data_IF_299996526058
#
_entry.id   IF_299996526058
#
_cell.length_a   1.000
_cell.length_b   1.000
_cell.length_c   1.000
_cell.angle_alpha   90.00
_cell.angle_beta   90.00
_cell.angle_gamma   90.00
#
_symmetry.space_group_name_H-M   'P 1'
#
loop_
_entity.id
_entity.type
_entity.pdbx_description
1 polymer ?
#
# COMPACT_ATOMS: atom_id res chain seq x y z
N UNK A 1 25.49 -5.00 -15.87
CA UNK A 1 23.85 -5.01 -15.03
C UNK A 1 22.77 -5.53 -16.11
N UNK A 2 21.86 -6.19 -15.98
CA UNK A 2 20.28 -6.07 -17.02
C UNK A 2 19.90 -5.05 -17.07
N UNK A 3 19.57 -4.67 -18.57
CA UNK A 3 18.81 -3.56 -19.09
C UNK A 3 17.76 -3.18 -18.47
N UNK A 4 16.77 -4.13 -18.13
CA UNK A 4 15.91 -4.07 -16.79
C UNK A 4 15.91 -3.70 -15.90
N UNK A 5 17.28 -3.61 -14.92
CA UNK A 5 17.33 -2.88 -13.54
C UNK A 5 17.66 -1.66 -13.18
N UNK A 6 18.33 -1.48 -14.72
CA UNK A 6 18.63 0.08 -15.21
C UNK A 6 17.03 0.82 -15.59
N UNK A 7 16.13 0.55 -16.22
CA UNK A 7 14.57 1.15 -16.13
C UNK A 7 14.28 1.24 -14.92
N UNK A 8 14.37 0.33 -14.12
CA UNK A 8 13.84 -0.05 -12.55
C UNK A 8 14.37 0.81 -11.61
N UNK A 9 15.47 1.03 -11.79
CA UNK A 9 16.53 2.40 -11.40
C UNK A 9 15.83 3.66 -11.58
N UNK A 10 15.53 3.93 -13.18
CA UNK A 10 15.36 4.92 -13.79
C UNK A 10 13.83 5.79 -13.63
N UNK A 11 13.17 4.61 -12.92
CA UNK A 11 11.84 4.89 -12.82
C UNK A 11 11.72 5.44 -10.97
N UNK A 12 12.38 4.70 -10.25
CA UNK A 12 12.39 4.60 -9.26
C UNK A 12 13.19 5.95 -8.55
N UNK A 13 14.61 6.64 -9.08
CA UNK A 13 14.86 7.56 -9.39
C UNK A 13 14.14 9.34 -9.54
N UNK A 14 13.04 9.02 -10.53
CA UNK A 14 12.11 10.01 -10.78
C UNK A 14 11.15 10.57 -9.72
N UNK A 15 10.56 9.76 -8.74
CA UNK A 15 10.06 9.62 -7.78
C UNK A 15 10.75 9.98 -6.35
N UNK A 16 11.91 9.26 -6.11
CA UNK A 16 12.89 9.07 -5.27
C UNK A 16 13.03 10.37 -4.40
N UNK A 17 12.79 11.69 -4.74
CA UNK A 17 12.75 12.77 -4.13
C UNK A 17 11.69 12.82 -2.92
N UNK A 18 10.67 13.23 -3.86
CA UNK A 18 9.27 13.10 -3.28
C UNK A 18 8.76 11.83 -2.07
N UNK A 19 9.60 10.63 -2.56
CA UNK A 19 9.06 9.63 -1.56
C UNK A 19 10.32 8.92 -0.52
N UNK A 20 11.23 10.39 -0.54
CA UNK A 20 11.94 10.52 0.75
C UNK A 20 11.58 11.32 1.34
N UNK A 21 11.22 12.52 0.92
CA UNK A 21 9.98 13.63 1.64
C UNK A 21 8.81 12.34 1.87
N UNK A 22 8.31 11.99 1.41
CA UNK A 22 7.06 11.45 2.42
C UNK A 22 7.42 10.41 3.73
N UNK A 23 8.92 9.57 3.41
CA UNK A 23 9.45 8.63 4.32
C UNK A 23 9.66 9.55 5.65
N UNK A 24 10.27 11.02 5.15
CA UNK A 24 10.89 11.90 6.42
C UNK A 24 9.62 12.51 6.97
N UNK A 25 8.66 12.81 6.66
CA UNK A 25 7.22 13.69 6.70
C UNK A 25 6.85 12.40 8.16
N UNK A 26 6.49 11.13 7.47
CA UNK A 26 5.92 9.91 8.24
C UNK A 26 6.57 10.28 9.35
N UNK A 27 8.00 9.71 9.18
CA UNK A 27 8.79 9.63 10.87
C UNK A 27 8.85 10.80 11.87
N UNK A 28 8.74 12.38 11.23
CA UNK A 28 8.51 12.78 12.10
C UNK A 28 7.35 12.99 12.45
N UNK A 29 6.34 13.28 12.10
CA UNK A 29 4.59 13.20 12.23
C UNK A 29 4.57 12.22 13.42
N UNK A 30 4.71 10.69 13.23
CA UNK A 30 4.39 9.82 14.15
C UNK A 30 5.63 9.90 15.42
N UNK A 31 6.49 10.54 15.17
CA UNK A 31 7.57 10.65 16.09
C UNK A 31 6.98 11.76 17.23
N UNK A 32 6.61 12.46 16.69
CA UNK A 32 6.24 14.02 17.16
C UNK A 32 4.76 13.72 17.84
N UNK A 33 3.85 12.62 17.16
CA UNK A 33 3.00 12.00 17.81
C UNK A 33 2.68 11.45 18.88
N UNK A 34 4.00 10.40 18.71
CA UNK A 34 3.68 9.58 20.26
C UNK A 34 4.67 10.58 20.89
N UNK A 35 5.08 11.50 21.09
CA UNK A 35 5.33 12.31 22.27
C UNK A 35 3.82 13.23 22.63
N UNK A 36 3.11 13.65 22.01
CA UNK A 36 2.26 14.50 21.88
C UNK A 36 1.28 13.54 22.62
N UNK A 37 1.13 12.24 21.97
CA UNK A 37 0.02 11.40 22.92
C UNK A 37 0.82 11.17 24.39
N UNK A 38 1.46 10.76 24.43
CA UNK A 38 2.05 10.07 26.10
C UNK A 38 1.86 11.34 27.01
N UNK A 39 2.26 12.38 26.69
CA UNK A 39 2.12 13.39 27.13
C UNK A 39 0.94 14.15 27.52
N UNK A 40 -0.05 14.08 26.72
CA UNK A 40 -1.47 14.28 26.60
C UNK A 40 -2.25 13.06 28.30
N UNK A 41 -1.88 11.71 27.77
CA UNK A 41 -2.32 10.44 29.00
C UNK A 41 -1.67 11.30 30.07
N UNK A 42 -0.12 11.34 30.60
CA UNK A 42 0.79 11.83 31.48
C UNK A 42 -0.09 12.88 32.57
N UNK A 43 -0.27 13.68 31.52
CA UNK A 43 -1.00 15.35 32.30
C UNK A 43 -2.56 14.97 32.74
N UNK A 44 -3.07 14.16 32.17
CA UNK A 44 -4.48 13.81 32.72
C UNK A 44 -4.16 13.01 34.13
N UNK A 45 -3.04 11.68 33.84
CA UNK A 45 -3.07 11.29 35.05
C UNK A 45 -2.45 12.42 36.65
N UNK A 46 -1.36 12.83 36.26
CA UNK A 46 -0.76 13.88 37.20
C UNK A 46 -2.26 14.52 37.25
N UNK A 47 -3.38 15.09 36.80
CA UNK A 47 -4.25 16.17 37.42
C UNK A 47 -5.21 15.24 38.03
N UNK A 48 -5.31 14.12 37.36
CA UNK A 48 -6.50 13.16 38.25
C UNK A 48 -5.48 12.77 39.68
N UNK A 49 -4.23 12.47 39.79
CA UNK A 49 -3.90 12.11 41.27
C UNK A 49 -3.66 13.37 41.91
N UNK A 50 -3.09 14.37 41.44
CA UNK A 50 -2.52 15.51 42.12
C UNK A 50 -3.77 16.60 42.29
N UNK A 51 -4.83 16.21 41.40
CA UNK A 51 -6.44 17.48 42.23
C UNK A 51 -7.47 16.95 42.47
N UNK A 52 -7.65 15.77 42.01
CA UNK A 52 -8.81 14.77 42.19
C UNK A 52 -8.34 14.09 43.37
N UNK A 53 -7.47 14.01 43.51
CA UNK A 53 -6.63 12.73 44.99
C UNK A 53 -6.71 11.32 44.72
N UNK A 54 -7.12 10.69 43.39
CA UNK A 54 -7.15 9.69 42.89
C UNK A 54 -5.98 8.55 43.27
N UNK A 55 -5.99 7.52 43.56
CA UNK A 55 -4.75 6.55 43.58
C UNK A 55 -4.81 6.13 42.17
N UNK A 56 -3.22 5.91 41.77
CA UNK A 56 -2.88 5.45 40.29
C UNK A 56 -3.79 4.36 40.16
N UNK A 57 -4.31 3.52 40.50
CA UNK A 57 -4.51 2.05 40.84
C UNK A 57 -6.24 2.25 40.18
N UNK A 58 -7.18 4.02 40.96
CA UNK A 58 -8.47 4.32 40.58
C UNK A 58 -8.02 4.84 39.17
N UNK A 59 -7.05 5.66 38.86
CA UNK A 59 -6.74 6.15 37.36
C UNK A 59 -7.10 5.06 36.21
N UNK A 60 -6.02 3.81 36.47
CA UNK A 60 -6.12 3.06 35.19
C UNK A 60 -7.79 1.81 35.57
N UNK A 61 -8.32 2.19 36.28
CA UNK A 61 -9.68 1.42 36.42
C UNK A 61 -10.82 2.00 35.84
N UNK A 62 -10.66 2.98 36.11
CA UNK A 62 -11.38 4.69 35.72
C UNK A 62 -11.26 4.41 33.70
N UNK A 63 -9.75 4.87 33.56
CA UNK A 63 -9.54 5.53 32.14
C UNK A 63 -8.85 4.65 31.66
N UNK A 64 -8.08 3.38 31.89
CA UNK A 64 -7.11 2.42 31.72
C UNK A 64 -5.88 2.90 31.41
N UNK A 65 -4.92 1.30 31.12
CA UNK A 65 -3.58 1.45 31.11
C UNK A 65 -3.22 2.23 29.82
N UNK A 66 -2.53 2.98 29.28
CA UNK A 66 -2.15 3.06 28.65
C UNK A 66 -1.24 2.33 27.19
N UNK A 67 -1.78 1.90 26.44
CA UNK A 67 -0.99 0.90 25.54
C UNK A 67 -0.71 1.55 23.93
N UNK A 68 0.56 0.81 22.96
CA UNK A 68 0.55 1.46 21.68
C UNK A 68 -0.25 1.34 20.79
N UNK A 69 -1.56 0.49 20.88
CA UNK A 69 -2.60 0.67 20.26
C UNK A 69 -3.27 2.34 20.44
N UNK A 70 -3.47 2.38 21.32
CA UNK A 70 -3.92 4.07 21.37
C UNK A 70 -3.32 5.15 20.68
N UNK A 71 -1.91 4.52 20.98
CA UNK A 71 -1.21 5.71 20.03
C UNK A 71 -1.51 5.22 18.13
N UNK A 72 -1.56 4.06 18.44
CA UNK A 72 -1.61 3.69 16.30
C UNK A 72 -2.87 3.81 16.00
N UNK A 73 -3.96 4.21 16.71
CA UNK A 73 -5.32 4.10 16.74
C UNK A 73 -5.63 5.95 16.48
N UNK A 74 -4.85 6.79 16.54
CA UNK A 74 -4.12 7.86 16.68
C UNK A 74 -4.51 8.52 15.04
N UNK A 75 -4.46 9.80 14.64
CA UNK A 75 -4.60 10.05 13.15
C UNK A 75 -3.09 10.78 13.25
N UNK A 76 -1.99 10.35 14.37
CA UNK A 76 -0.94 10.74 14.07
C UNK A 76 0.00 9.86 13.32
N UNK A 77 -0.76 8.71 13.91
CA UNK A 77 -0.09 7.36 13.58
C UNK A 77 -0.17 6.87 11.91
N UNK A 78 -1.43 7.19 12.00
CA UNK A 78 -2.67 6.87 10.33
C UNK A 78 -2.25 8.03 9.16
N UNK A 79 -2.57 8.60 9.80
CA UNK A 79 -2.69 9.82 8.81
C UNK A 79 -1.25 9.88 7.96
N UNK A 80 -0.15 9.86 8.42
CA UNK A 80 1.18 9.70 7.32
C UNK A 80 1.22 8.75 6.56
N UNK A 81 0.88 7.61 6.90
CA UNK A 81 0.42 6.50 6.42
C UNK A 81 -0.46 6.46 5.23
N UNK A 82 -1.58 6.78 5.21
CA UNK A 82 -2.74 7.40 4.26
C UNK A 82 -2.35 8.24 3.02
N UNK A 83 -1.00 9.44 3.90
CA UNK A 83 -0.75 10.55 2.69
C UNK A 83 0.14 9.65 1.85
N UNK A 84 1.08 8.53 2.38
CA UNK A 84 1.99 8.27 1.70
C UNK A 84 1.14 6.79 0.77
N UNK A 85 -0.10 6.21 1.12
CA UNK A 85 -1.04 5.49 -0.19
C UNK A 85 -1.30 6.14 -0.85
N UNK A 86 -1.96 7.43 -0.66
CA UNK A 86 -2.52 7.88 -1.49
C UNK A 86 -1.89 8.83 -2.48
N UNK A 87 -0.70 9.01 -1.92
CA UNK A 87 0.64 9.72 -3.18
C UNK A 87 1.26 8.48 -4.00
N UNK A 88 1.17 7.32 -3.79
CA UNK A 88 1.45 5.96 -4.34
C UNK A 88 0.32 5.96 -5.40
N UNK A 89 -1.21 5.78 -5.02
CA UNK A 89 -1.98 5.45 -5.57
C UNK A 89 -2.05 6.45 -6.75
N UNK A 90 -1.65 8.01 -6.50
CA UNK A 90 -1.51 9.04 -7.57
C UNK A 90 -0.52 9.02 -8.05
N UNK A 91 0.42 8.10 -7.72
CA UNK A 91 1.65 8.22 -8.69
C UNK A 91 1.57 7.12 -10.02
N UNK A 92 0.69 5.89 -9.47
CA UNK A 92 0.60 4.80 -10.43
C UNK A 92 0.10 5.08 -11.69
N UNK A 93 -0.90 6.51 -11.50
CA UNK A 93 -0.94 7.01 -12.89
C UNK A 93 0.10 8.17 -13.22
N UNK A 94 0.45 9.06 -12.54
CA UNK A 94 1.45 9.81 -13.09
C UNK A 94 2.76 9.08 -13.49
N UNK A 95 3.28 8.16 -13.30
CA UNK A 95 3.87 7.22 -13.61
C UNK A 95 4.21 7.19 -15.60
N UNK A 96 3.08 7.13 -15.82
CA UNK A 96 2.28 6.94 -17.16
C UNK A 96 1.82 8.38 -17.21
N UNK A 97 1.60 9.34 -17.34
CA UNK A 97 0.92 10.31 -17.93
C UNK A 97 2.02 10.98 -18.19
N UNK A 98 3.34 11.53 -17.53
CA UNK A 98 4.22 12.13 -17.51
C UNK A 98 5.32 11.76 -18.80
N UNK A 99 5.09 10.49 -18.87
CA UNK A 99 6.02 10.24 -19.80
C UNK A 99 5.55 10.71 -21.89
N UNK A 100 4.18 10.90 -21.51
CA UNK A 100 3.45 11.20 -22.89
C UNK A 100 3.11 12.76 -22.61
N UNK A 101 3.75 13.67 -21.70
CA UNK A 101 3.37 14.53 -21.37
C UNK A 101 4.91 15.88 -22.26
N UNK A 102 4.29 16.26 -23.46
CA UNK A 102 5.31 17.47 -24.10
C UNK A 102 5.64 16.89 -25.85
N UNK A 103 6.13 18.06 -26.65
CA UNK A 103 5.88 18.00 -27.78
C UNK A 103 6.72 16.98 -28.44
N UNK A 104 8.01 16.27 -27.77
CA UNK A 104 9.00 14.91 -27.69
C UNK A 104 8.87 14.25 -26.78
N UNK A 105 7.88 13.47 -27.18
CA UNK A 105 7.51 12.56 -26.07
C UNK A 105 8.66 11.38 -25.45
N UNK A 106 8.42 11.36 -23.96
CA UNK A 106 9.92 10.97 -23.78
C UNK A 106 9.51 9.11 -23.59
N UNK A 107 8.17 9.04 -23.49
CA UNK A 107 8.08 7.45 -24.10
C UNK A 107 8.71 7.18 -25.26
N UNK A 108 8.43 7.74 -26.77
CA UNK A 108 8.84 6.99 -27.47
C UNK A 108 10.53 7.16 -27.82
N UNK A 109 11.42 7.60 -26.84
CA UNK A 109 12.61 7.13 -26.62
C UNK A 109 12.65 6.01 -25.69
N UNK A 110 11.61 5.90 -25.03
CA UNK A 110 11.98 4.17 -24.54
C UNK A 110 11.34 3.72 -24.70
N UNK A 111 10.60 3.40 -26.20
CA UNK A 111 10.16 2.12 -26.46
C UNK A 111 11.10 2.01 -27.68
N UNK A 112 12.11 2.83 -28.21
CA UNK A 112 12.86 2.40 -29.56
C UNK A 112 14.56 2.20 -28.37
N UNK A 113 14.18 1.73 -27.18
CA UNK A 113 15.27 0.87 -26.78
C UNK A 113 15.70 0.02 -27.37
N UNK A 114 16.56 -0.61 -26.88
CA UNK A 114 17.07 -1.93 -27.83
C UNK A 114 16.45 -3.18 -26.15
N UNK A 115 15.76 -3.28 -26.25
CA UNK A 115 15.05 -3.78 -24.70
C UNK A 115 13.33 -4.22 -25.51
N UNK A 116 12.71 -5.42 -24.94
CA UNK A 116 11.48 -5.43 -25.02
C UNK A 116 10.69 -4.72 -24.58
N UNK A 117 9.43 -3.98 -25.12
CA UNK A 117 8.71 -3.34 -24.92
C UNK A 117 8.00 -3.61 -23.58
N UNK A 118 7.44 -5.08 -23.13
CA UNK A 118 7.10 -5.48 -22.08
C UNK A 118 8.04 -5.28 -21.02
N UNK A 119 9.32 -4.56 -20.70
CA UNK A 119 10.35 -4.62 -19.69
C UNK A 119 10.11 -2.62 -19.40
N UNK A 120 9.76 -2.38 -20.34
CA UNK A 120 9.59 -0.94 -19.94
C UNK A 120 8.17 -0.62 -19.03
N UNK A 121 7.11 -1.43 -19.82
CA UNK A 121 5.37 -1.97 -18.62
C UNK A 121 6.29 -2.62 -16.99
N UNK A 122 6.99 -3.49 -17.06
CA UNK A 122 7.44 -4.62 -16.07
C UNK A 122 8.42 -3.47 -15.46
N UNK A 123 8.69 -2.39 -15.63
CA UNK A 123 9.71 -2.00 -14.55
C UNK A 123 9.19 -0.91 -13.86
N UNK A 124 7.76 -0.46 -14.58
CA UNK A 124 7.34 0.86 -14.22
C UNK A 124 6.38 -0.07 -12.76
N UNK A 125 5.95 -1.31 -13.27
CA UNK A 125 5.10 -2.14 -12.43
C UNK A 125 6.22 -2.65 -10.88
N UNK A 126 7.08 -3.26 -11.46
CA UNK A 126 8.18 -3.31 -10.25
C UNK A 126 8.33 -2.05 -9.37
N UNK A 127 8.56 -0.98 -9.83
CA UNK A 127 9.30 0.05 -9.13
C UNK A 127 7.97 0.49 -8.44
N UNK A 128 6.72 0.71 -8.81
CA UNK A 128 5.51 1.15 -7.90
C UNK A 128 5.55 -0.35 -6.44
N UNK A 129 5.63 -1.64 -6.74
CA UNK A 129 5.67 -2.45 -5.89
C UNK A 129 6.66 -2.31 -4.78
N UNK A 130 8.17 -1.80 -5.36
CA UNK A 130 9.39 -1.66 -4.32
C UNK A 130 8.98 -0.47 -3.57
N UNK A 131 8.75 0.30 -4.35
CA UNK A 131 8.27 1.36 -3.27
C UNK A 131 7.15 1.27 -2.42
N UNK A 132 6.30 0.75 -2.71
CA UNK A 132 5.20 0.03 -1.37
C UNK A 132 5.73 -0.63 -0.29
N UNK A 133 6.78 -1.50 -0.95
CA UNK A 133 7.78 -2.61 0.11
C UNK A 133 8.45 -2.13 0.87
N UNK A 134 9.20 -0.53 0.43
CA UNK A 134 10.25 0.11 0.82
C UNK A 134 9.16 1.21 1.95
N UNK A 135 8.20 1.74 1.89
CA UNK A 135 7.36 2.06 2.62
C UNK A 135 7.03 0.99 3.90
N UNK A 136 6.66 -0.18 3.89
CA UNK A 136 6.33 -0.97 4.95
C UNK A 136 7.66 -0.84 5.39
N UNK A 137 8.54 -1.31 4.81
CA UNK A 137 9.48 -1.94 5.56
C UNK A 137 10.37 -0.68 6.71
N UNK A 138 10.37 0.69 5.88
CA UNK A 138 10.55 1.73 7.01
C UNK A 138 9.26 1.47 8.23
N UNK A 139 8.10 1.66 7.85
CA UNK A 139 7.13 1.49 9.38
C UNK A 139 7.42 0.43 10.31
N UNK A 140 7.88 -1.06 9.50
CA UNK A 140 8.32 -2.14 10.55
C UNK A 140 9.84 -1.50 11.35
N UNK A 141 10.52 -0.80 11.11
CA UNK A 141 11.91 -0.02 11.43
C UNK A 141 11.71 0.97 12.15
N UNK A 142 9.95 2.25 12.25
CA UNK A 142 9.54 3.15 13.00
C UNK A 142 8.86 2.56 14.25
N UNK A 143 8.40 1.31 13.92
CA UNK A 143 7.26 0.76 15.27
C UNK A 143 7.84 0.63 16.06
N UNK A 144 9.03 -0.03 16.52
CA UNK A 144 9.50 -0.79 17.40
C UNK A 144 10.28 1.00 18.42
N UNK A 145 10.79 1.69 17.61
CA UNK A 145 11.29 2.67 17.89
C UNK A 145 10.60 4.00 18.68
N UNK A 146 9.09 3.60 18.17
CA UNK A 146 8.28 4.54 18.66
C UNK A 146 7.42 4.16 20.11
N UNK A 147 7.75 2.59 19.57
CA UNK A 147 7.15 1.56 21.50
C UNK A 147 8.52 2.20 22.36
N UNK A 148 9.74 1.96 22.10
CA UNK A 148 10.40 2.34 22.56
C UNK A 148 10.23 4.00 23.49
N UNK A 149 9.91 4.83 22.50
CA UNK A 149 9.82 6.56 22.91
C UNK A 149 8.49 6.14 23.75
N UNK A 150 7.52 5.95 23.92
CA UNK A 150 6.20 5.43 24.92
C UNK A 150 6.87 4.88 26.07
N UNK A 151 7.26 4.21 26.28
CA UNK A 151 8.01 3.28 27.38
C UNK A 151 9.09 3.94 27.78
N UNK A 152 9.90 5.00 27.18
CA UNK A 152 10.49 6.01 28.28
C UNK A 152 9.34 7.52 28.69
N UNK A 153 8.44 7.75 28.42
CA UNK A 153 7.24 8.83 28.26
C UNK A 153 6.21 8.66 29.63
N UNK A 154 5.91 7.11 29.51
CA UNK A 154 4.74 6.83 30.67
C UNK A 154 5.47 5.50 31.03
N UNK A 155 5.45 5.41 32.51
CA UNK A 155 5.65 4.81 33.69
C UNK A 155 5.27 3.60 33.22
N UNK A 156 5.50 2.00 33.76
CA UNK A 156 5.54 0.97 33.88
C UNK A 156 3.97 0.93 34.56
N UNK A 157 3.59 1.15 35.75
CA UNK A 157 2.67 1.34 36.23
C UNK A 157 1.23 2.18 35.43
N UNK A 158 1.58 3.03 35.10
CA UNK A 158 0.19 3.45 33.93
C UNK A 158 0.11 2.96 32.52
N UNK A 159 0.68 1.55 32.02
CA UNK A 159 0.93 1.40 30.48
C UNK A 159 1.05 -0.04 30.00
N UNK A 160 0.42 -0.46 29.19
CA UNK A 160 0.42 -2.42 29.26
C UNK A 160 1.07 -1.93 27.99
N UNK A 161 2.71 -3.22 28.29
CA UNK A 161 3.48 -3.16 27.27
C UNK A 161 3.36 -4.06 25.96
N UNK A 162 3.52 -3.78 25.19
CA UNK A 162 3.44 -4.31 23.94
C UNK A 162 4.71 -5.46 22.93
N UNK A 163 4.47 -6.35 22.58
CA UNK A 163 5.41 -6.53 21.43
C UNK A 163 4.72 -5.68 19.91
N UNK A 164 5.97 -6.01 19.02
CA UNK A 164 5.77 -5.41 17.28
C UNK A 164 5.21 -6.75 17.29
N UNK A 165 4.95 -7.81 17.55
CA UNK A 165 4.25 -8.59 16.59
C UNK A 165 2.86 -8.62 17.16
N UNK A 166 2.55 -8.45 18.22
CA UNK A 166 0.69 -8.07 18.69
C UNK A 166 0.67 -6.26 18.13
N UNK A 167 1.22 -5.57 17.97
CA UNK A 167 1.04 -4.37 17.43
C UNK A 167 0.37 -4.45 16.14
N UNK A 168 1.59 -5.25 15.52
CA UNK A 168 1.31 -5.36 13.63
C UNK A 168 -0.05 -6.17 13.10
N UNK A 169 0.23 -7.10 14.20
CA UNK A 169 -1.62 -8.13 14.11
C UNK A 169 -2.90 -7.26 14.35
N UNK A 170 -2.54 -6.17 14.63
CA UNK A 170 -4.09 -4.97 14.99
C UNK A 170 -4.75 -4.25 13.76
N UNK A 171 -5.93 -4.54 13.36
CA UNK A 171 -6.58 -3.70 12.45
C UNK A 171 -6.19 -3.82 11.27
N UNK A 172 -5.77 -2.43 10.33
CA UNK A 172 -5.18 -2.19 9.29
C UNK A 172 -3.80 -2.04 9.12
N UNK A 173 -3.39 -2.25 9.91
CA UNK A 173 -1.28 -3.00 10.14
C UNK A 173 -1.51 -4.16 9.74
N UNK A 174 -1.92 -5.40 9.94
CA UNK A 174 -2.26 -6.56 9.43
C UNK A 174 -2.25 -7.00 7.94
N UNK A 175 -2.91 -5.77 7.06
CA UNK A 175 -3.11 -5.50 5.59
C UNK A 175 -1.85 -5.55 5.02
N UNK A 176 -1.02 -3.89 5.79
CA UNK A 176 0.33 -3.89 5.04
C UNK A 176 1.48 -4.58 5.48
N UNK A 177 1.06 -5.38 6.76
CA UNK A 177 2.30 -6.67 7.39
C UNK A 177 1.81 -7.87 7.30
N UNK A 178 1.94 -8.47 6.29
CA UNK A 178 1.72 -10.16 6.53
C UNK A 178 1.67 -10.74 7.47
N UNK A 179 1.00 -11.43 8.06
CA UNK A 179 1.53 -12.88 9.39
C UNK A 179 2.02 -13.60 8.58
N UNK A 180 1.93 -13.88 7.43
CA UNK A 180 2.32 -15.23 6.81
C UNK A 180 3.28 -14.81 5.71
N UNK A 181 4.08 -16.15 5.11
CA UNK A 181 4.66 -15.58 3.65
C UNK A 181 3.80 -15.82 2.41
N UNK A 182 2.64 -16.75 2.96
CA UNK A 182 1.44 -17.42 2.10
C UNK A 182 0.71 -15.62 1.78
N UNK A 183 -0.09 -15.03 2.91
CA UNK A 183 -0.40 -13.47 3.17
C UNK A 183 0.36 -13.22 2.68
N UNK A 184 1.61 -12.85 2.37
CA UNK A 184 2.34 -11.46 1.76
C UNK A 184 2.70 -11.63 0.53
N UNK A 185 2.45 -13.11 -0.30
CA UNK A 185 2.54 -13.64 -1.75
C UNK A 185 1.25 -13.09 -1.93
N UNK A 186 -0.24 -13.07 -1.33
CA UNK A 186 -1.50 -12.69 -1.78
C UNK A 186 -1.83 -11.78 -2.08
N UNK A 187 -1.09 -10.66 -0.70
CA UNK A 187 -1.45 -9.07 -0.44
C UNK A 187 -0.88 -8.63 -1.60
N UNK A 188 0.51 -8.55 -1.55
CA UNK A 188 1.42 -8.05 -2.68
C UNK A 188 0.83 -8.66 -4.35
N UNK A 189 0.76 -9.56 -4.12
CA UNK A 189 0.43 -10.37 -5.73
C UNK A 189 -0.57 -9.72 -6.49
N UNK A 190 -1.85 -9.88 -5.38
CA UNK A 190 -2.96 -8.91 -5.15
C UNK A 190 -2.80 -7.66 -5.75
N UNK A 191 -1.99 -6.76 -5.05
CA UNK A 191 -1.71 -5.25 -5.48
C UNK A 191 -0.58 -5.13 -6.82
N UNK A 192 0.24 -6.19 -7.07
CA UNK A 192 0.66 -6.21 -8.79
C UNK A 192 0.09 -6.54 -9.59
N UNK A 193 -1.03 -7.50 -9.29
CA UNK A 193 -2.46 -7.38 -10.14
C UNK A 193 -3.15 -6.47 -10.45
N UNK A 194 -3.46 -6.00 -9.38
CA UNK A 194 -4.65 -4.50 -9.89
C UNK A 194 -3.44 -3.51 -10.50
N UNK A 195 -2.48 -2.56 -10.07
CA UNK A 195 -1.46 -2.38 -10.77
C UNK A 195 -1.42 -2.36 -12.02
N UNK A 196 -1.61 -4.25 -12.54
CA UNK A 196 -1.17 -4.22 -13.74
C UNK A 196 -2.29 -3.99 -14.44
N UNK A 197 -3.34 -4.14 -13.82
CA UNK A 197 -4.92 -3.85 -14.65
C UNK A 197 -5.04 -2.64 -14.99
N UNK A 198 -4.80 -1.23 -14.16
CA UNK A 198 -4.37 -0.48 -14.68
C UNK A 198 -3.81 0.57 -15.09
N UNK A 199 -2.75 -0.22 -15.07
CA UNK A 199 -1.79 0.44 -16.40
C UNK A 199 -2.09 -0.09 -17.86
N UNK A 200 -2.71 -1.43 -17.40
CA UNK A 200 -3.94 -2.03 -19.31
C UNK A 200 -4.45 -0.89 -19.61
N UNK A 201 -5.38 -0.67 -18.91
CA UNK A 201 -6.56 0.44 -18.74
C UNK A 201 -5.83 1.60 -19.16
N UNK A 202 -4.74 2.59 -18.54
CA UNK A 202 -4.00 3.41 -19.24
C UNK A 202 -4.11 3.41 -20.60
N UNK A 203 -3.17 2.15 -20.77
CA UNK A 203 -2.73 2.15 -22.40
C UNK A 203 -4.01 1.92 -23.31
N UNK A 204 -5.02 1.51 -22.61
CA UNK A 204 -6.28 1.46 -23.97
C UNK A 204 -6.64 2.76 -23.75
N UNK A 205 -6.52 3.98 -22.89
CA UNK A 205 -6.63 5.48 -23.60
C UNK A 205 -5.99 5.83 -24.05
N UNK A 206 -4.59 5.25 -24.11
CA UNK A 206 -3.30 5.67 -25.03
C UNK A 206 -3.31 5.45 -26.44
N UNK A 207 -4.12 4.31 -26.61
CA UNK A 207 -3.94 3.23 -27.85
C UNK A 207 -5.03 4.13 -28.84
N UNK A 208 -5.90 4.09 -28.11
CA UNK A 208 -8.05 4.32 -28.53
C UNK A 208 -8.12 5.85 -28.23
N UNK A 209 -7.46 6.52 -27.68
CA UNK A 209 -7.83 8.05 -27.00
C UNK A 209 -9.11 8.23 -26.34
N UNK A 210 -9.85 8.93 -26.69
CA UNK A 210 -11.44 9.11 -26.10
C UNK A 210 -11.97 7.86 -25.84
N UNK A 211 -12.07 7.06 -27.21
CA UNK A 211 -12.60 5.64 -27.21
C UNK A 211 -11.79 4.76 -26.04
N UNK A 212 -10.68 4.83 -25.70
CA UNK A 212 -9.38 4.28 -25.16
C UNK A 212 -10.22 4.54 -23.90
N UNK A 213 -10.98 5.58 -22.80
CA UNK A 213 -11.07 5.37 -21.77
C UNK A 213 -12.34 4.68 -21.38
N UNK A 214 -13.41 4.56 -22.32
CA UNK A 214 -14.34 3.59 -22.11
C UNK A 214 -14.03 2.13 -22.04
N UNK A 215 -12.82 1.90 -23.31
CA UNK A 215 -12.40 0.71 -23.27
C UNK A 215 -11.37 0.55 -21.93
N UNK A 216 -10.39 1.19 -21.34
CA UNK A 216 -9.87 0.72 -19.70
C UNK A 216 -10.79 1.11 -18.67
N UNK A 217 -11.69 1.50 -18.66
CA UNK A 217 -12.75 1.77 -17.91
C UNK A 217 -13.88 0.46 -17.67
N UNK A 218 -13.89 -0.28 -18.55
CA UNK A 218 -14.47 -1.35 -18.97
C UNK A 218 -13.84 -2.59 -18.59
N UNK A 219 -12.40 -2.54 -18.99
CA UNK A 219 -11.27 -3.38 -18.71
C UNK A 219 -11.40 -3.43 -17.60
N UNK A 220 -10.90 -2.46 -16.34
CA UNK A 220 -10.59 -2.68 -15.29
C UNK A 220 -12.05 -2.88 -13.70
N UNK A 221 -13.36 -2.86 -14.96
CA UNK A 221 -14.62 -3.26 -14.46
C UNK A 221 -14.80 -4.64 -14.35
N UNK A 222 -14.43 -4.92 -15.58
CA UNK A 222 -14.59 -6.71 -16.06
C UNK A 222 -13.71 -7.21 -15.17
N UNK A 223 -12.18 -7.26 -15.11
CA UNK A 223 -11.58 -7.11 -14.52
C UNK A 223 -11.78 -7.59 -12.72
N UNK A 224 -12.43 -6.66 -12.22
CA UNK A 224 -13.09 -6.88 -10.84
C UNK A 224 -14.09 -7.64 -11.03
N UNK A 225 -14.90 -7.62 -11.11
CA UNK A 225 -16.15 -8.62 -11.41
C UNK A 225 -15.55 -10.36 -11.98
N UNK A 226 -14.75 -10.11 -12.54
CA UNK A 226 -13.93 -11.50 -12.69
C UNK A 226 -13.10 -12.02 -11.42
N UNK A 227 -12.58 -11.11 -10.61
CA UNK A 227 -11.98 -11.41 -9.58
C UNK A 227 -12.90 -11.63 -8.24
N UNK A 228 -13.82 -10.49 -8.08
CA UNK A 228 -14.47 -11.02 -7.24
C UNK A 228 -15.77 -11.88 -7.48
N UNK A 229 -15.72 -12.55 -8.53
CA UNK A 229 -17.05 -13.22 -9.21
C UNK A 229 -16.83 -14.70 -8.25
N UNK A 230 -15.97 -15.69 -7.49
CA UNK A 230 -16.56 -16.27 -6.37
C UNK A 230 -17.54 -15.87 -5.46
N UNK A 231 -16.76 -14.50 -4.94
CA UNK A 231 -17.78 -13.55 -4.17
C UNK A 231 -19.22 -13.40 -4.08
N UNK A 232 -19.33 -13.25 -5.24
CA UNK A 232 -20.96 -12.62 -6.02
C UNK A 232 -21.16 -14.23 -5.78
N UNK A 233 -21.12 -14.84 -6.26
CA UNK A 233 -21.46 -16.32 -6.21
C UNK A 233 -22.25 -16.84 -5.10
N UNK A 234 -20.99 -16.30 -4.24
CA UNK A 234 -21.63 -17.13 -2.47
C UNK A 234 -22.82 -15.76 -2.50
N UNK A 235 -22.60 -14.88 -3.03
CA UNK A 235 -23.52 -13.37 -1.89
C UNK A 235 -24.71 -14.18 -2.92
N UNK A 236 -25.14 -14.01 -4.08
CA UNK A 236 -26.52 -14.48 -4.67
C UNK A 236 -26.99 -15.85 -5.42
N UNK A 237 -25.84 -16.80 -5.19
CA UNK A 237 -26.31 -17.77 -5.22
C UNK A 237 -27.57 -18.82 -3.99
N UNK A 238 -28.19 -19.19 -3.88
CA UNK A 238 -28.78 -20.11 -2.70
C UNK A 238 -28.01 -21.00 -2.95
N UNK A 239 -27.29 -21.39 -3.76
CA UNK A 239 -26.99 -23.15 -3.59
C UNK A 239 -25.12 -22.94 -4.39
N UNK A 240 -24.57 -21.82 -3.27
CA UNK A 240 -22.56 -22.05 -3.98
C UNK A 240 -22.12 -23.29 -3.28
N UNK A 241 -21.67 -24.06 -3.79
CA UNK A 241 -21.35 -25.38 -3.19
C UNK A 241 -20.18 -25.80 -3.16
N UNK A 242 -18.93 -24.94 -3.22
CA UNK A 242 -17.49 -24.92 -2.87
C UNK A 242 -17.32 -24.65 -1.95
N UNK A 243 -16.77 -25.08 -1.05
CA UNK A 243 -15.74 -25.40 0.22
C UNK A 243 -14.83 -23.91 -0.04
N UNK A 244 -14.85 -23.19 1.45
CA UNK A 244 -13.81 -22.05 1.35
C UNK A 244 -12.26 -22.44 0.87
N UNK A 245 -11.53 -23.67 0.93
CA UNK A 245 -10.46 -23.85 0.77
C UNK A 245 -10.64 -23.98 -1.00
N UNK A 246 -11.34 -24.49 -2.02
CA UNK A 246 -11.81 -24.45 -3.11
C UNK A 246 -12.00 -22.92 -3.50
N UNK A 247 -13.05 -22.38 -3.10
CA UNK A 247 -13.56 -20.91 -3.20
C UNK A 247 -11.74 -19.91 -3.41
N UNK A 248 -10.99 -20.10 -2.45
CA UNK A 248 -9.67 -19.72 -2.11
C UNK A 248 -8.88 -20.33 -3.54
N UNK A 249 -8.75 -21.53 -3.35
CA UNK A 249 -7.96 -22.16 -4.77
C UNK A 249 -8.05 -21.50 -6.42
N UNK A 250 -10.04 -21.35 -6.43
CA UNK A 250 -10.32 -20.59 -7.46
C UNK A 250 -10.00 -18.98 -7.89
N UNK A 251 -9.91 -18.53 -6.51
CA UNK A 251 -9.59 -17.01 -6.54
C UNK A 251 -8.20 -16.61 -7.00
N UNK A 252 -7.82 -17.93 -6.14
CA UNK A 252 -5.68 -17.73 -6.81
C UNK A 252 -5.54 -18.09 -8.38
N UNK A 253 -6.34 -18.93 -8.25
CA UNK A 253 -6.35 -19.20 -9.93
C UNK A 253 -6.61 -18.11 -11.18
N UNK A 254 -7.58 -17.74 -10.82
CA UNK A 254 -8.00 -16.48 -10.96
C UNK A 254 -7.50 -15.68 -11.03
N UNK A 255 -6.97 -15.29 -10.37
CA UNK A 255 -5.80 -13.88 -9.70
C UNK A 255 -4.46 -13.89 -11.07
N UNK A 256 -4.23 -15.42 -11.20
CA UNK A 256 -2.90 -15.53 -11.85
C UNK A 256 -3.14 -15.70 -13.39
N UNK A 257 -4.69 -16.12 -13.81
CA UNK A 257 -4.42 -16.12 -15.06
C UNK A 257 -5.27 -14.43 -15.35
N UNK A 258 -5.62 -14.00 -14.65
CA UNK A 258 -6.13 -12.61 -14.93
C UNK A 258 -4.86 -11.51 -15.68
N UNK A 259 -3.79 -11.78 -14.29
CA UNK A 259 -2.64 -10.95 -14.61
C UNK A 259 -1.84 -11.31 -15.31
N UNK A 260 -1.70 -12.78 -16.10
CA UNK A 260 -0.93 -13.06 -17.25
C UNK A 260 -1.62 -12.35 -18.20
N UNK A 261 -2.88 -12.49 -18.11
CA UNK A 261 -3.79 -11.88 -19.61
C UNK A 261 -3.36 -10.42 -19.90
N UNK A 262 -3.30 -9.69 -18.77
CA UNK A 262 -3.19 -8.21 -18.72
C UNK A 262 -1.59 -7.63 -19.10
N UNK A 263 -0.76 -8.44 -18.31
CA UNK A 263 0.26 -8.56 -18.97
C UNK A 263 0.55 -8.42 -20.67
N UNK A 264 -0.23 -9.84 -21.16
CA UNK A 264 -0.31 -10.53 -22.37
C UNK A 264 -0.61 -8.81 -23.33
N UNK A 265 -1.94 -8.30 -22.66
CA UNK A 265 -2.15 -7.18 -23.35
C UNK A 265 -2.19 -5.98 -23.25
N UNK A 266 -1.28 -5.96 -22.29
CA UNK A 266 -0.17 -4.60 -22.30
C UNK A 266 0.52 -4.81 -22.63
N UNK A 267 1.36 -5.93 -23.07
CA UNK A 267 2.21 -6.21 -23.93
C UNK A 267 2.08 -5.97 -25.79
N UNK A 268 0.59 -6.07 -26.02
CA UNK A 268 -0.23 -6.23 -27.12
C UNK A 268 -0.35 -4.74 -27.58
N UNK A 269 -0.40 -3.91 -26.92
CA UNK A 269 -1.27 -2.47 -26.76
C UNK A 269 0.61 -1.66 -27.15
N UNK A 270 1.41 -1.98 -26.20
CA UNK A 270 2.43 -1.21 -26.43
C UNK A 270 3.79 -1.44 -27.96
N UNK A 271 2.90 -2.63 -28.22
CA UNK A 271 3.65 -3.44 -29.44
C UNK A 271 2.93 -2.92 -31.15
N UNK A 272 1.61 -3.07 -30.87
CA UNK A 272 0.54 -3.08 -32.02
C UNK A 272 -0.03 -1.96 -32.43
N UNK A 273 -0.68 -0.89 -31.01
CA UNK A 273 -1.33 -0.28 -31.45
C UNK A 273 -0.79 1.35 -30.77
N UNK A 274 0.60 1.03 -29.72
CA UNK A 274 1.42 2.61 -29.79
C UNK A 274 2.01 2.66 -31.06
N UNK A 275 2.11 3.51 -32.14
CA UNK A 275 3.11 3.77 -33.14
C UNK A 275 3.91 4.86 -32.72
N UNK A 276 5.11 4.42 -32.73
CA UNK A 276 6.32 5.27 -32.06
C UNK A 276 6.40 6.32 -33.92
#
# INVERSE_FOLDING_TARGET
MNRFLKLVNFELNRFMNIYLVLIALTVIVQAAGVIVTANAYMDKANQAINEEMLSAAQFIEQYGAMSFLDFARGLWFTGPIAVCAAALLFYIFMIWYRDWLGKNTFIYRLLMLPTARLNVYLAKATSIVLMVLGLVSVQLIILPLENSVLKWMVPADFRTDMTVGQIVKWDYLSILVPQSFTEFILYYGAGFMAVSVLFTAILFERSFKWKGIFLGIGYAAISAIIMLSPLLATAFMDHYYLYPLETFGLEVGLGLILTALTLWMGHYLLTKKITV
#
